data_IF_842570273030
#
_entry.id   IF_842570273030
#
_cell.length_a   1.000
_cell.length_b   1.000
_cell.length_c   1.000
_cell.angle_alpha   90.00
_cell.angle_beta   90.00
_cell.angle_gamma   90.00
#
_symmetry.space_group_name_H-M   'P 1'
#
loop_
_entity.id
_entity.type
_entity.pdbx_description
1 polymer ?
#
# COMPACT_ATOMS: atom_id res chain seq x y z
N UNK A 1 31.74 -20.14 33.34
CA UNK A 1 30.97 -20.28 32.20
C UNK A 1 31.88 -20.78 30.92
N UNK A 2 30.93 -21.34 30.34
CA UNK A 2 31.96 -22.30 29.11
C UNK A 2 32.39 -21.44 27.84
N UNK A 3 33.32 -21.43 27.24
CA UNK A 3 33.85 -20.07 26.08
C UNK A 3 32.68 -20.39 25.44
N UNK A 4 32.43 -21.66 25.25
CA UNK A 4 31.16 -21.58 23.79
C UNK A 4 30.32 -20.63 24.20
N UNK A 5 29.79 -21.00 25.24
CA UNK A 5 28.44 -20.35 25.87
C UNK A 5 28.41 -18.88 25.64
N UNK A 6 29.59 -18.30 25.94
CA UNK A 6 29.64 -17.24 25.85
C UNK A 6 29.91 -16.60 24.48
N UNK A 7 30.26 -17.29 23.92
CA UNK A 7 30.57 -16.98 22.55
C UNK A 7 29.04 -17.15 21.71
N UNK A 8 28.30 -17.65 21.56
CA UNK A 8 27.01 -18.25 20.91
C UNK A 8 25.94 -17.07 22.07
N UNK A 9 25.88 -16.63 23.05
CA UNK A 9 25.55 -15.48 23.51
C UNK A 9 25.95 -14.00 23.14
N UNK A 10 26.73 -14.18 22.89
CA UNK A 10 27.34 -12.88 22.61
C UNK A 10 26.97 -12.80 20.98
N UNK A 11 27.04 -13.96 20.50
CA UNK A 11 26.46 -13.38 18.87
C UNK A 11 24.80 -13.22 18.31
N UNK A 12 24.15 -14.09 19.82
CA UNK A 12 22.69 -13.91 19.79
C UNK A 12 21.97 -12.32 19.97
N UNK A 13 23.39 -11.68 20.85
CA UNK A 13 23.33 -10.16 21.40
C UNK A 13 22.94 -9.95 20.34
N UNK A 14 24.65 -10.09 19.59
CA UNK A 14 25.14 -8.95 18.30
C UNK A 14 23.89 -8.95 16.89
N UNK A 15 23.16 -10.57 17.02
CA UNK A 15 22.48 -10.29 16.04
C UNK A 15 20.77 -9.97 16.47
N UNK A 16 20.65 -10.06 17.58
CA UNK A 16 18.94 -8.87 18.16
C UNK A 16 19.12 -7.71 17.77
N UNK A 17 20.42 -7.29 18.30
CA UNK A 17 20.79 -5.39 17.91
C UNK A 17 21.15 -5.24 16.47
N UNK A 18 21.42 -6.14 16.02
CA UNK A 18 21.06 -5.95 14.25
C UNK A 18 19.86 -5.66 14.11
N UNK A 19 18.97 -6.58 14.30
CA UNK A 19 17.40 -7.19 13.72
C UNK A 19 16.50 -5.48 14.24
N UNK A 20 16.84 -5.57 15.75
CA UNK A 20 16.03 -4.34 16.76
C UNK A 20 16.60 -2.85 15.42
N UNK A 21 17.59 -2.94 15.08
CA UNK A 21 18.28 -1.69 14.39
C UNK A 21 17.51 -1.34 12.95
N UNK A 22 17.22 -2.72 12.24
CA UNK A 22 16.67 -2.41 10.70
C UNK A 22 17.62 -1.75 9.74
N UNK A 23 19.18 -1.85 10.17
CA UNK A 23 20.09 -1.21 9.19
C UNK A 23 20.44 -1.87 7.99
N UNK A 24 20.38 -3.50 8.37
CA UNK A 24 20.59 -4.70 7.32
C UNK A 24 19.73 -5.25 7.44
N UNK A 25 19.34 -5.75 5.95
CA UNK A 25 18.20 -6.86 5.67
C UNK A 25 18.39 -8.05 6.72
N UNK A 26 17.42 -8.75 7.28
CA UNK A 26 17.08 -9.71 8.29
C UNK A 26 17.80 -11.07 7.40
N UNK A 27 17.79 -11.49 6.31
CA UNK A 27 18.22 -12.26 5.24
C UNK A 27 19.78 -12.50 5.55
N UNK A 28 20.49 -11.32 5.18
CA UNK A 28 21.74 -11.02 5.32
C UNK A 28 22.34 -11.43 6.77
N UNK A 29 21.83 -10.72 8.00
CA UNK A 29 21.80 -11.30 9.20
C UNK A 29 22.15 -12.30 9.69
N UNK A 30 20.83 -13.30 9.09
CA UNK A 30 20.65 -14.63 9.53
C UNK A 30 22.34 -15.47 8.88
N UNK A 31 22.28 -15.07 7.18
CA UNK A 31 23.31 -15.51 6.50
C UNK A 31 24.44 -15.45 7.56
N UNK A 32 25.08 -14.32 7.90
CA UNK A 32 26.15 -13.65 8.38
C UNK A 32 26.16 -14.70 9.86
N UNK A 33 25.62 -14.85 10.95
CA UNK A 33 25.66 -15.69 12.05
C UNK A 33 25.47 -16.81 11.50
N UNK A 34 25.03 -17.70 10.79
CA UNK A 34 25.38 -19.08 10.63
C UNK A 34 26.77 -18.93 10.11
N UNK A 35 27.13 -18.51 9.13
CA UNK A 35 28.65 -18.20 8.69
C UNK A 35 29.63 -18.04 10.02
N UNK A 36 29.28 -17.22 10.87
CA UNK A 36 30.11 -16.61 11.63
C UNK A 36 30.28 -18.20 13.11
N UNK A 37 29.17 -18.71 12.58
CA UNK A 37 29.11 -20.50 13.73
C UNK A 37 29.61 -21.18 13.20
N UNK A 38 30.04 -21.36 11.80
CA UNK A 38 30.25 -22.72 11.00
C UNK A 38 31.98 -21.90 11.25
N UNK A 39 32.28 -21.00 11.29
CA UNK A 39 33.68 -20.22 11.26
C UNK A 39 34.13 -20.37 12.50
N UNK A 40 33.73 -20.41 13.70
CA UNK A 40 33.82 -20.50 15.13
C UNK A 40 34.35 -22.11 15.42
N UNK A 41 33.75 -22.81 14.39
CA UNK A 41 33.63 -23.88 14.72
C UNK A 41 32.68 -24.93 16.02
N UNK A 42 32.11 -23.92 16.18
CA UNK A 42 30.96 -23.73 17.10
C UNK A 42 29.36 -24.96 16.41
N UNK A 43 29.56 -24.52 14.97
CA UNK A 43 28.65 -25.82 14.33
C UNK A 43 29.51 -26.27 13.23
N UNK A 44 29.22 -27.81 12.97
CA UNK A 44 29.38 -27.95 11.82
C UNK A 44 28.86 -28.23 10.80
N UNK A 45 29.56 -27.92 9.57
CA UNK A 45 28.49 -27.58 8.31
C UNK A 45 27.18 -28.22 8.04
N UNK A 46 26.86 -29.83 8.49
CA UNK A 46 25.76 -30.32 8.64
C UNK A 46 24.90 -30.09 9.16
N UNK A 47 24.96 -29.88 10.49
CA UNK A 47 24.19 -29.05 11.16
C UNK A 47 23.25 -27.69 10.85
N UNK A 48 24.44 -26.68 10.33
CA UNK A 48 24.18 -25.53 10.06
C UNK A 48 23.06 -25.97 8.47
N UNK A 49 23.18 -26.84 7.72
CA UNK A 49 22.42 -27.02 6.74
C UNK A 49 21.52 -27.49 7.26
N UNK A 50 21.12 -28.10 8.09
CA UNK A 50 19.89 -29.43 8.69
C UNK A 50 19.18 -28.26 9.08
N UNK A 51 18.91 -26.71 8.83
CA UNK A 51 17.77 -26.21 9.03
C UNK A 51 17.12 -25.76 7.90
N UNK A 52 17.89 -25.52 6.89
CA UNK A 52 17.30 -25.65 5.10
C UNK A 52 16.65 -26.45 4.94
N UNK A 53 16.58 -27.53 5.40
CA UNK A 53 16.21 -28.67 4.85
C UNK A 53 15.04 -29.45 5.82
N UNK A 54 14.40 -28.15 6.80
CA UNK A 54 13.20 -28.63 7.48
C UNK A 54 12.04 -28.73 6.46
N UNK A 55 11.25 -29.70 7.09
CA UNK A 55 9.60 -29.51 5.83
C UNK A 55 9.09 -28.20 6.16
N UNK A 56 9.19 -27.91 7.11
CA UNK A 56 8.55 -26.45 7.28
C UNK A 56 9.11 -25.56 6.35
N UNK A 57 10.47 -25.39 6.28
CA UNK A 57 10.65 -24.21 4.64
C UNK A 57 9.95 -24.41 3.35
N UNK A 58 10.35 -25.57 3.27
CA UNK A 58 9.10 -26.26 2.06
C UNK A 58 7.64 -25.50 2.29
N UNK A 59 7.05 -26.35 3.06
CA UNK A 59 5.74 -25.59 3.75
C UNK A 59 5.45 -24.40 3.02
N UNK A 60 6.48 -23.44 3.71
CA UNK A 60 6.15 -22.27 3.38
C UNK A 60 6.67 -21.80 2.09
N UNK A 61 7.70 -22.14 1.60
CA UNK A 61 7.52 -21.72 0.23
C UNK A 61 6.68 -21.89 -0.59
N UNK A 62 5.73 -23.42 -0.56
CA UNK A 62 4.74 -23.75 -0.99
C UNK A 62 3.31 -23.05 -0.67
N UNK A 63 3.38 -22.32 0.26
CA UNK A 63 2.08 -21.56 1.00
C UNK A 63 2.28 -20.28 -0.13
N UNK A 64 3.48 -19.66 -0.03
CA UNK A 64 4.00 -18.30 -0.87
C UNK A 64 3.40 -18.45 -2.15
N UNK A 65 3.71 -19.72 -2.77
CA UNK A 65 2.97 -19.89 -4.44
C UNK A 65 1.85 -20.33 -4.56
N UNK A 66 1.27 -20.48 -3.78
CA UNK A 66 -0.25 -21.05 -3.58
C UNK A 66 -0.91 -18.99 -3.15
N UNK A 67 -0.45 -18.60 -2.51
CA UNK A 67 -0.63 -17.15 -2.17
C UNK A 67 -0.69 -16.12 -2.68
N UNK A 68 0.57 -16.31 -4.09
CA UNK A 68 0.65 -15.55 -4.88
C UNK A 68 0.09 -16.08 -6.36
N UNK A 69 -0.31 -17.30 -6.47
CA UNK A 69 -1.11 -17.77 -7.42
C UNK A 69 -2.87 -17.27 -7.33
N UNK A 70 -3.38 -17.18 -5.99
CA UNK A 70 -4.54 -16.32 -5.68
C UNK A 70 -4.67 -14.94 -5.93
N UNK A 71 -3.31 -14.03 -6.06
CA UNK A 71 -3.30 -12.96 -6.34
C UNK A 71 -3.86 -12.85 -7.93
N UNK A 72 -2.69 -13.28 -8.78
CA UNK A 72 -2.68 -13.64 -9.79
C UNK A 72 -4.07 -13.83 -10.78
N UNK A 73 -5.10 -14.88 -10.25
CA UNK A 73 -6.39 -14.97 -10.25
C UNK A 73 -7.07 -14.39 -10.30
N UNK A 74 -6.76 -13.21 -9.52
CA UNK A 74 -7.56 -12.27 -9.45
C UNK A 74 -8.63 -12.44 -7.79
N UNK A 75 -8.94 -13.27 -7.70
CA UNK A 75 -9.51 -14.10 -6.56
C UNK A 75 -9.89 -12.83 -5.62
N UNK A 76 -8.68 -12.53 -4.87
CA UNK A 76 -8.78 -11.16 -4.15
C UNK A 76 -9.28 -9.77 -4.28
N UNK A 77 -9.30 -9.66 -5.69
CA UNK A 77 -10.04 -8.59 -6.45
C UNK A 77 -11.65 -8.48 -6.48
N UNK A 78 -11.62 -9.99 -7.03
CA UNK A 78 -13.42 -10.38 -7.14
C UNK A 78 -14.19 -10.45 -5.70
N UNK A 79 -12.86 -10.75 -4.33
CA UNK A 79 -13.73 -11.00 -3.58
C UNK A 79 -14.36 -9.41 -2.78
N UNK A 80 -12.97 -8.33 -3.33
CA UNK A 80 -13.25 -7.26 -2.47
C UNK A 80 -14.38 -6.64 -3.31
N UNK A 81 -14.63 -6.68 -4.65
CA UNK A 81 -15.76 -6.28 -5.19
C UNK A 81 -16.97 -7.02 -4.84
N UNK A 82 -17.15 -8.26 -5.17
CA UNK A 82 -18.25 -9.05 -3.62
C UNK A 82 -18.71 -8.26 -2.19
N UNK A 83 -17.27 -7.59 -1.86
CA UNK A 83 -17.49 -7.13 -0.27
C UNK A 83 -18.23 -6.12 -0.35
N UNK A 84 -17.57 -4.82 -1.46
CA UNK A 84 -18.80 -3.55 -1.87
C UNK A 84 -20.36 -3.97 -2.09
N UNK A 85 -20.44 -5.27 -2.65
CA UNK A 85 -21.72 -5.43 -3.12
C UNK A 85 -23.25 -5.97 -1.79
N UNK A 86 -21.94 -6.58 -1.11
CA UNK A 86 -22.82 -7.49 0.20
C UNK A 86 -23.08 -6.41 1.09
N UNK A 87 -21.98 -5.62 1.19
CA UNK A 87 -21.51 -4.11 2.94
C UNK A 87 -23.11 -3.32 2.46
N UNK A 88 -23.85 -2.97 0.80
CA UNK A 88 -23.82 -1.98 0.39
C UNK A 88 -24.17 -0.73 1.48
N UNK A 89 -24.88 0.14 1.60
CA UNK A 89 -24.81 1.61 1.99
C UNK A 89 -24.50 1.24 3.74
N UNK A 90 -24.25 0.29 4.45
CA UNK A 90 -23.70 0.45 6.05
C UNK A 90 -22.77 0.03 6.30
N UNK A 91 -22.08 0.91 7.28
CA UNK A 91 -20.61 1.09 7.72
C UNK A 91 -20.61 0.09 8.75
N UNK A 92 -21.36 -0.76 9.40
CA UNK A 92 -21.49 -1.30 10.12
C UNK A 92 -21.24 -2.89 9.40
N UNK A 93 -21.98 -3.27 8.20
CA UNK A 93 -21.59 -4.50 7.91
C UNK A 93 -20.59 -4.87 6.96
N UNK A 94 -19.91 -3.08 6.25
CA UNK A 94 -19.13 -3.22 5.87
C UNK A 94 -17.56 -3.48 6.72
N UNK A 95 -17.79 -2.92 8.03
CA UNK A 95 -16.78 -3.34 8.89
C UNK A 95 -16.24 -4.85 9.15
N UNK A 96 -17.85 -4.90 9.29
CA UNK A 96 -17.56 -6.67 9.62
C UNK A 96 -17.08 -7.54 8.24
N UNK A 97 -17.66 -7.54 7.45
CA UNK A 97 -17.53 -8.35 6.20
C UNK A 97 -15.87 -7.91 5.68
N UNK A 98 -15.38 -6.74 6.15
CA UNK A 98 -14.25 -6.46 5.24
C UNK A 98 -13.16 -7.11 6.69
N UNK A 99 -13.16 -7.19 7.67
CA UNK A 99 -12.64 -8.01 8.56
C UNK A 99 -12.74 -9.75 8.20
N UNK A 100 -13.74 -10.00 8.38
CA UNK A 100 -14.05 -11.29 7.97
C UNK A 100 -13.22 -12.07 6.71
N UNK A 101 -13.43 -10.92 5.73
CA UNK A 101 -12.89 -11.70 3.98
C UNK A 101 -11.37 -11.23 4.28
N UNK A 102 -10.95 -9.78 5.02
CA UNK A 102 -9.13 -9.94 5.23
C UNK A 102 -8.41 -11.17 6.06
N UNK A 103 -9.13 -11.39 7.11
CA UNK A 103 -8.48 -12.88 8.21
C UNK A 103 -8.42 -13.72 7.32
N UNK A 104 -9.89 -14.24 6.51
CA UNK A 104 -9.91 -15.42 5.71
C UNK A 104 -8.92 -15.78 4.69
N UNK A 105 -9.08 -14.26 3.69
CA UNK A 105 -8.21 -14.58 3.11
C UNK A 105 -6.60 -14.70 3.19
N UNK A 106 -6.00 -13.84 4.24
CA UNK A 106 -4.83 -13.54 4.61
C UNK A 106 -4.56 -14.58 6.19
N UNK A 107 -5.36 -15.91 6.12
CA UNK A 107 -5.10 -17.12 6.92
C UNK A 107 -4.30 -17.73 6.03
N UNK A 108 -4.32 -17.30 4.58
CA UNK A 108 -3.16 -18.50 3.27
C UNK A 108 -2.61 -18.13 2.89
N UNK A 109 -2.46 -16.04 3.14
CA UNK A 109 -1.50 -15.46 2.18
C UNK A 109 -0.88 -14.36 3.36
N UNK A 110 0.21 -14.23 3.17
CA UNK A 110 1.27 -13.30 3.96
C UNK A 110 -0.07 -12.14 4.02
N UNK A 111 0.24 -11.36 5.74
CA UNK A 111 -0.49 -10.27 5.98
C UNK A 111 -0.23 -9.13 5.44
N UNK A 112 0.99 -9.09 4.79
CA UNK A 112 1.28 -7.63 3.98
C UNK A 112 0.27 -7.82 2.78
N UNK A 113 0.68 -8.67 2.15
CA UNK A 113 0.17 -9.07 0.40
C UNK A 113 -1.39 -8.53 0.36
N UNK A 114 -2.08 -9.19 1.45
CA UNK A 114 -3.68 -9.22 1.75
C UNK A 114 -4.28 -7.65 1.94
N UNK A 115 -3.34 -7.06 3.00
CA UNK A 115 -3.50 -5.73 3.30
C UNK A 115 -3.17 -4.77 1.79
N UNK A 116 -2.41 -4.99 1.14
CA UNK A 116 -2.27 -4.21 0.31
C UNK A 116 -3.00 -4.29 -0.67
N UNK A 117 -3.56 -5.37 -1.55
CA UNK A 117 -4.49 -6.05 -2.05
C UNK A 117 -6.32 -4.89 -1.88
N UNK A 118 -6.36 -4.88 -0.45
CA UNK A 118 -7.76 -4.59 0.07
C UNK A 118 -7.68 -3.03 0.27
N UNK A 119 -6.48 -2.39 0.40
CA UNK A 119 -6.53 -0.88 0.33
C UNK A 119 -6.70 0.15 -0.73
N UNK A 120 -6.32 -0.59 -2.10
CA UNK A 120 -7.73 0.44 -2.84
C UNK A 120 -9.01 -0.01 -3.11
N UNK A 121 -9.18 -0.51 -2.85
CA UNK A 121 -11.08 -1.61 -2.35
C UNK A 121 -11.56 -0.73 -1.18
N UNK A 122 -10.60 -0.61 0.15
CA UNK A 122 -11.23 0.57 1.42
C UNK A 122 -10.86 1.58 1.15
N UNK A 123 -10.40 2.21 0.37
CA UNK A 123 -10.58 3.55 -0.32
C UNK A 123 -11.17 4.01 -1.40
N UNK A 124 -11.88 3.11 -2.04
CA UNK A 124 -12.82 3.44 -3.06
C UNK A 124 -14.39 3.49 -2.64
N UNK A 125 -14.53 2.46 -1.71
CA UNK A 125 -15.34 1.80 -0.54
C UNK A 125 -15.68 3.26 0.55
N UNK A 126 -14.49 4.28 0.62
CA UNK A 126 -14.87 4.83 1.62
C UNK A 126 -14.89 6.47 0.51
N UNK A 127 -15.18 6.74 -0.46
CA UNK A 127 -14.70 7.75 -1.27
C UNK A 127 -16.47 7.73 -1.93
N UNK A 128 -17.35 5.77 -1.55
CA UNK A 128 -18.62 5.76 -1.97
C UNK A 128 -19.61 6.11 -0.47
N UNK A 129 -19.43 5.56 0.34
CA UNK A 129 -19.66 5.70 1.56
C UNK A 129 -19.59 6.84 2.03
N UNK A 130 -18.97 7.81 1.66
CA UNK A 130 -18.49 9.56 1.82
C UNK A 130 -17.77 9.30 3.25
N UNK A 131 -16.98 8.25 3.96
CA UNK A 131 -17.21 8.40 5.39
C UNK A 131 -15.26 8.09 5.01
N UNK A 132 -14.48 8.80 6.10
CA UNK A 132 -13.26 8.75 6.10
C UNK A 132 -12.35 7.92 5.86
N UNK A 133 -11.45 7.41 5.06
CA UNK A 133 -10.94 5.99 4.82
C UNK A 133 -10.36 5.76 6.05
N UNK A 134 -9.81 6.69 7.03
CA UNK A 134 -8.95 6.02 8.42
C UNK A 134 -9.83 4.77 9.07
N UNK A 135 -11.15 5.10 9.18
CA UNK A 135 -12.10 4.33 10.13
C UNK A 135 -11.99 2.56 9.81
N UNK A 136 -11.94 2.96 7.89
CA UNK A 136 -11.93 1.51 7.73
C UNK A 136 -10.61 0.79 7.26
N UNK A 137 -9.08 1.41 7.30
CA UNK A 137 -8.17 1.52 6.91
C UNK A 137 -7.92 0.43 8.77
N UNK A 138 -8.04 1.15 9.63
CA UNK A 138 -8.17 0.63 10.64
C UNK A 138 -8.49 -1.21 10.96
N UNK A 139 -9.48 -1.52 10.94
CA UNK A 139 -10.27 -2.61 10.83
C UNK A 139 -9.47 -3.47 9.59
N UNK A 140 -9.30 -2.84 8.69
CA UNK A 140 -8.36 -3.58 7.72
C UNK A 140 -6.72 -3.79 8.15
N UNK A 141 -6.07 -3.96 8.62
CA UNK A 141 -4.74 -3.75 9.54
C UNK A 141 -5.28 -4.76 10.73
N UNK A 142 -6.30 -4.44 11.24
CA UNK A 142 -6.18 -5.31 12.32
C UNK A 142 -6.51 -6.69 12.05
N UNK A 143 -7.54 -6.57 10.92
CA UNK A 143 -7.67 -8.19 10.10
C UNK A 143 -7.00 -8.75 9.84
N UNK A 144 -5.64 -7.94 8.44
CA UNK A 144 -4.61 -8.70 8.53
C UNK A 144 -3.53 -9.28 9.68
N UNK A 145 -3.47 -8.69 10.89
CA UNK A 145 -2.60 -9.07 11.74
C UNK A 145 -3.17 -9.80 12.16
N UNK A 146 -4.65 -10.34 12.46
CA UNK A 146 -5.27 -10.99 13.19
C UNK A 146 -5.43 -12.46 11.79
N UNK A 147 -5.40 -12.62 11.18
CA UNK A 147 -5.19 -13.13 9.87
C UNK A 147 -4.01 -14.10 9.85
N UNK A 148 -3.31 -13.71 10.59
CA UNK A 148 -1.93 -14.45 10.70
C UNK A 148 -2.15 -15.46 12.08
N UNK A 149 -3.08 -15.34 12.64
CA UNK A 149 -3.71 -16.20 14.19
C UNK A 149 -4.48 -16.93 13.47
N UNK A 150 -4.92 -17.05 12.04
CA UNK A 150 -6.05 -18.07 11.44
C UNK A 150 -5.61 -19.60 11.18
N UNK A 151 -3.90 -19.69 10.85
CA UNK A 151 -3.62 -20.67 10.78
C UNK A 151 -2.08 -21.23 11.12
N UNK A 152 -2.25 -22.24 10.78
CA UNK A 152 -0.12 -22.51 11.56
C UNK A 152 0.72 -22.01 10.70
N UNK A 153 0.22 -21.86 8.96
CA UNK A 153 0.89 -21.23 8.10
C UNK A 153 0.82 -20.03 7.72
N UNK A 154 -0.47 -19.57 8.17
CA UNK A 154 -0.06 -17.49 7.96
C UNK A 154 0.74 -16.81 8.50
N UNK A 155 1.70 -17.14 9.47
CA UNK A 155 2.83 -16.79 10.19
C UNK A 155 3.98 -17.40 10.07
N UNK A 156 5.25 -16.77 10.00
CA UNK A 156 6.54 -17.98 10.65
C UNK A 156 7.07 -18.23 11.67
N UNK A 157 6.95 -17.64 13.08
CA UNK A 157 6.88 -18.06 14.24
C UNK A 157 5.61 -18.92 14.19
N UNK A 158 4.77 -19.24 13.80
CA UNK A 158 3.63 -20.50 14.91
C UNK A 158 4.54 -21.73 13.79
N UNK A 159 4.92 -21.38 12.61
CA UNK A 159 6.00 -22.37 12.24
C UNK A 159 7.04 -23.14 12.80
N UNK A 160 7.58 -21.94 13.77
CA UNK A 160 9.17 -22.48 14.03
C UNK A 160 8.59 -23.01 15.46
N UNK A 161 7.68 -22.66 15.99
CA UNK A 161 7.38 -23.50 17.57
C UNK A 161 6.98 -24.85 17.30
N UNK A 162 5.79 -24.87 16.01
CA UNK A 162 5.73 -26.39 15.50
C UNK A 162 6.71 -27.20 15.14
N UNK A 163 8.06 -26.71 14.41
CA UNK A 163 9.12 -27.49 14.38
C UNK A 163 9.67 -27.99 15.74
N UNK A 164 9.90 -27.11 16.41
CA UNK A 164 10.45 -26.97 17.55
C UNK A 164 9.96 -28.16 18.60
N UNK A 165 8.14 -28.35 18.65
CA UNK A 165 7.53 -29.26 19.14
C UNK A 165 8.04 -30.63 18.21
N UNK A 166 8.27 -30.83 17.34
CA UNK A 166 8.23 -32.11 16.73
C UNK A 166 9.70 -32.52 16.96
N UNK A 167 10.68 -31.88 17.22
CA UNK A 167 12.09 -31.35 17.21
C UNK A 167 12.57 -32.41 18.71
N UNK A 168 11.48 -32.33 19.68
CA UNK A 168 11.42 -32.80 20.89
C UNK A 168 10.49 -33.85 21.20
N UNK A 169 9.61 -34.34 20.02
CA UNK A 169 9.23 -35.77 19.91
C UNK A 169 7.96 -35.10 20.60
N UNK A 170 7.51 -33.77 20.43
CA UNK A 170 6.19 -33.82 21.27
C UNK A 170 5.50 -33.88 19.63
N UNK A 171 3.93 -34.07 20.73
CA UNK A 171 2.17 -33.81 19.06
C UNK A 171 2.81 -32.58 18.79
N UNK A 172 2.89 -32.30 17.74
CA UNK A 172 3.14 -31.18 16.57
C UNK A 172 1.66 -30.48 16.65
N UNK A 173 1.45 -29.15 16.05
CA UNK A 173 0.12 -28.51 15.91
C UNK A 173 -0.18 -28.83 14.50
N UNK A 174 -1.87 -29.31 14.67
CA UNK A 174 -2.23 -29.49 13.10
C UNK A 174 -2.95 -28.09 12.53
N UNK A 175 -2.63 -28.09 11.31
CA UNK A 175 -3.19 -27.13 10.37
C UNK A 175 -3.84 -26.16 10.95
N UNK A 176 -5.29 -26.34 11.67
CA UNK A 176 -6.45 -25.32 11.71
C UNK A 176 -6.18 -25.31 13.91
N UNK A 177 -4.93 -25.81 14.62
CA UNK A 177 -5.50 -25.58 15.64
C UNK A 177 -5.10 -24.53 16.66
N UNK A 178 -4.97 -23.68 15.59
CA UNK A 178 -4.67 -22.35 16.38
C UNK A 178 -5.67 -21.27 15.80
N UNK A 179 -6.88 -21.71 14.83
CA UNK A 179 -7.66 -21.36 14.67
C UNK A 179 -8.45 -20.74 15.55
N UNK A 180 -8.86 -21.87 16.50
CA UNK A 180 -10.45 -21.07 17.62
C UNK A 180 -9.82 -20.29 18.22
N UNK A 181 -8.38 -20.02 18.61
CA UNK A 181 -8.03 -18.41 19.31
C UNK A 181 -7.97 -17.76 18.13
N UNK A 182 -7.16 -17.79 16.99
CA UNK A 182 -7.64 -16.77 16.27
C UNK A 182 -8.87 -16.54 15.97
N UNK A 183 -10.21 -16.94 16.02
CA UNK A 183 -11.66 -17.00 16.12
C UNK A 183 -11.95 -15.91 16.56
N UNK A 184 -11.34 -16.20 18.31
CA UNK A 184 -12.00 -15.69 19.41
C UNK A 184 -11.49 -14.63 19.25
N UNK A 185 -10.35 -13.94 18.96
CA UNK A 185 -9.48 -12.66 18.67
C UNK A 185 -10.17 -12.24 17.80
N UNK A 186 -10.63 -12.71 16.14
CA UNK A 186 -11.17 -12.09 15.43
C UNK A 186 -12.79 -11.23 15.87
N UNK A 187 -13.23 -12.28 16.75
CA UNK A 187 -14.96 -11.31 17.12
C UNK A 187 -14.34 -10.59 18.27
N UNK A 188 -13.40 -10.66 19.17
CA UNK A 188 -13.18 -9.80 20.01
C UNK A 188 -12.60 -8.67 19.43
N UNK A 189 -11.77 -8.75 18.10
CA UNK A 189 -11.29 -7.51 17.24
C UNK A 189 -12.32 -6.61 16.23
N UNK A 190 -13.24 -7.68 15.73
CA UNK A 190 -14.63 -6.81 15.58
C UNK A 190 -15.65 -5.85 16.42
N UNK A 191 -15.96 -6.71 17.47
CA UNK A 191 -16.24 -6.17 18.57
C UNK A 191 -15.62 -5.20 19.19
N UNK A 192 -14.90 -4.67 18.98
CA UNK A 192 -13.84 -3.88 19.94
C UNK A 192 -13.47 -2.68 18.71
N UNK A 193 -13.85 -3.10 17.33
CA UNK A 193 -13.69 -2.05 16.25
C UNK A 193 -15.03 -1.69 15.67
N UNK A 194 -16.01 -2.32 16.16
CA UNK A 194 -17.39 -1.93 16.39
C UNK A 194 -17.48 -1.13 17.69
N UNK A 195 -17.47 -1.21 18.67
CA UNK A 195 -17.12 -0.14 19.60
C UNK A 195 -16.37 1.40 19.81
N UNK A 196 -15.13 1.30 19.36
CA UNK A 196 -14.22 1.67 19.03
C UNK A 196 -15.15 3.48 17.77
N UNK A 197 -15.24 2.62 16.68
CA UNK A 197 -16.37 3.16 16.04
C UNK A 197 -17.01 4.78 16.52
N UNK A 198 -18.01 4.38 17.77
CA UNK A 198 -18.49 5.28 18.19
C UNK A 198 -17.14 6.31 19.00
N UNK A 199 -16.19 6.20 19.48
CA UNK A 199 -15.40 7.21 20.07
C UNK A 199 -14.56 7.83 18.58
N UNK A 200 -14.09 7.28 18.10
CA UNK A 200 -13.98 7.57 16.78
C UNK A 200 -14.76 8.39 16.07
N UNK A 201 -15.51 8.74 16.67
CA UNK A 201 -16.96 9.64 15.96
C UNK A 201 -16.93 11.08 16.30
N UNK A 202 -15.77 10.90 17.79
CA UNK A 202 -15.89 12.26 18.46
C UNK A 202 -14.88 12.93 17.55
N UNK A 203 -15.04 14.32 17.33
CA UNK A 203 -13.87 15.44 17.18
C UNK A 203 -12.95 15.18 16.24
N UNK A 204 -13.13 14.85 14.88
CA UNK A 204 -12.53 15.38 13.55
C UNK A 204 -13.33 15.58 12.57
N UNK A 205 -14.40 15.98 12.67
CA UNK A 205 -15.06 17.18 11.94
C UNK A 205 -14.21 17.93 10.62
N UNK A 206 -12.70 18.48 11.12
CA UNK A 206 -11.97 19.44 11.06
C UNK A 206 -10.83 18.52 10.20
N UNK A 207 -10.22 17.68 10.92
CA UNK A 207 -8.90 16.92 10.42
C UNK A 207 -9.15 15.98 9.20
N UNK A 208 -10.25 15.09 8.90
CA UNK A 208 -10.02 14.50 7.77
C UNK A 208 -10.80 16.08 6.76
N UNK A 209 -11.10 16.80 7.34
CA UNK A 209 -11.43 17.94 5.62
C UNK A 209 -9.88 18.37 5.16
N UNK A 210 -8.96 18.05 5.96
CA UNK A 210 -7.46 18.41 5.52
C UNK A 210 -7.22 17.61 4.16
N UNK A 211 -7.12 16.10 4.36
CA UNK A 211 -7.16 15.24 3.03
C UNK A 211 -7.84 15.57 2.01
N UNK A 212 -9.36 16.11 2.42
CA UNK A 212 -9.89 16.45 1.34
C UNK A 212 -9.78 18.17 0.77
N UNK A 213 -8.85 18.69 0.95
CA UNK A 213 -8.49 19.48 -0.04
C UNK A 213 -7.85 18.96 -1.22
N UNK A 214 -8.71 19.01 -1.89
CA UNK A 214 -8.94 18.65 -3.41
C UNK A 214 -7.74 18.84 -4.17
N UNK A 215 -6.70 17.99 -3.86
CA UNK A 215 -5.63 17.83 -4.28
C UNK A 215 -4.95 18.77 -5.10
N UNK A 216 -4.91 19.74 -4.53
CA UNK A 216 -4.48 21.21 -4.93
C UNK A 216 -3.07 21.06 -5.97
N UNK A 217 -3.17 21.17 -7.31
CA UNK A 217 -1.71 21.12 -8.16
C UNK A 217 -0.84 21.40 -8.01
N UNK A 218 -0.80 22.06 -6.62
CA UNK A 218 0.65 22.24 -5.58
C UNK A 218 1.15 21.18 -4.74
N UNK A 219 0.41 20.32 -4.20
CA UNK A 219 0.98 19.47 -3.67
C UNK A 219 1.10 17.97 -4.57
N UNK A 220 0.41 18.00 -5.74
CA UNK A 220 0.82 17.00 -7.16
C UNK A 220 2.55 17.11 -7.36
N UNK A 221 2.40 18.70 -7.42
CA UNK A 221 3.94 19.25 -8.03
C UNK A 221 4.79 18.76 -7.06
N UNK A 222 4.53 18.87 -5.96
CA UNK A 222 5.76 18.71 -4.67
C UNK A 222 6.11 17.20 -4.70
N UNK A 223 4.65 16.17 -4.56
CA UNK A 223 4.45 14.59 -4.46
C UNK A 223 5.37 13.96 -5.75
N UNK A 224 5.35 14.64 -7.16
CA UNK A 224 5.96 14.24 -8.24
C UNK A 224 7.48 14.59 -8.71
N UNK A 225 8.29 16.01 -7.84
CA UNK A 225 9.09 16.95 -7.75
C UNK A 225 9.02 17.63 -8.68
N UNK A 226 7.71 18.27 -9.40
CA UNK A 226 7.72 19.17 -10.97
C UNK A 226 8.52 20.53 -10.67
N UNK A 227 8.68 20.61 -9.73
CA UNK A 227 9.23 22.17 -8.77
C UNK A 227 10.25 22.78 -9.82
N UNK A 228 9.93 23.64 -10.71
CA UNK A 228 10.87 24.33 -11.82
C UNK A 228 10.44 24.14 -13.20
N UNK A 229 9.37 23.14 -13.87
CA UNK A 229 9.30 22.56 -15.28
C UNK A 229 7.86 23.45 -15.94
N UNK A 230 6.82 24.22 -14.78
CA UNK A 230 5.42 23.89 -15.51
C UNK A 230 5.59 26.09 -15.32
N UNK A 231 5.68 26.42 -16.64
CA UNK A 231 4.75 28.07 -16.43
C UNK A 231 3.79 28.53 -16.88
N UNK A 232 2.90 28.85 -16.31
CA UNK A 232 1.84 30.07 -16.51
C UNK A 232 2.22 30.81 -17.78
N UNK A 233 1.25 30.24 -18.57
CA UNK A 233 1.49 31.68 -19.89
C UNK A 233 -0.28 32.33 -20.07
N UNK A 234 -0.12 33.19 -20.50
CA UNK A 234 -1.60 33.80 -20.35
C UNK A 234 -1.83 34.64 -21.79
N UNK A 235 -3.20 33.76 -22.83
CA UNK A 235 -3.06 33.91 -23.68
C UNK A 235 -3.99 35.76 -23.96
N UNK A 236 -3.43 36.30 -24.10
CA UNK A 236 -4.06 37.81 -24.88
C UNK A 236 -5.49 37.88 -25.52
N UNK A 237 -6.09 38.84 -25.65
CA UNK A 237 -7.22 39.10 -26.52
C UNK A 237 -6.65 39.78 -27.65
N UNK A 238 -6.83 38.92 -28.98
CA UNK A 238 -6.37 39.26 -30.02
C UNK A 238 -5.18 38.09 -30.83
N UNK A 239 -5.08 36.88 -29.49
CA UNK A 239 -4.13 35.58 -30.51
C UNK A 239 -4.70 35.04 -31.09
N UNK A 240 -4.14 34.45 -32.10
CA UNK A 240 -4.60 33.57 -33.31
C UNK A 240 -5.28 32.45 -32.47
N UNK A 241 -4.81 31.97 -31.21
CA UNK A 241 -5.10 30.62 -30.87
C UNK A 241 -6.53 30.50 -30.78
N UNK A 242 -7.64 31.78 -30.13
CA UNK A 242 -8.72 31.83 -29.75
C UNK A 242 -9.73 31.42 -30.96
N UNK A 243 -10.43 30.25 -30.47
CA UNK A 243 -11.90 29.91 -31.66
C UNK A 243 -11.25 28.35 -31.96
N UNK A 244 -9.84 28.08 -32.04
CA UNK A 244 -9.43 26.90 -32.33
C UNK A 244 -9.53 25.89 -31.38
N UNK A 245 -9.60 24.65 -31.28
CA UNK A 245 -9.61 23.26 -30.12
C UNK A 245 -7.96 22.68 -30.40
N UNK A 246 -7.79 22.49 -28.51
CA UNK A 246 -6.51 22.35 -28.49
C UNK A 246 -5.24 21.31 -28.83
N UNK A 247 -6.29 20.14 -29.61
CA UNK A 247 -5.82 19.71 -30.30
C UNK A 247 -5.55 19.89 -32.03
N UNK A 248 -5.96 20.45 -32.20
CA UNK A 248 -5.67 21.00 -33.59
C UNK A 248 -4.51 22.03 -33.67
N UNK A 249 -3.85 22.78 -32.28
CA UNK A 249 -3.30 23.76 -32.32
C UNK A 249 -2.02 22.69 -32.38
N UNK A 250 -1.34 21.20 -32.36
CA UNK A 250 -0.74 20.47 -32.26
C UNK A 250 0.50 21.19 -31.39
N UNK A 251 0.33 21.72 -29.75
CA UNK A 251 1.08 22.54 -29.69
C UNK A 251 2.45 21.56 -28.80
N UNK A 252 2.52 20.06 -28.69
CA UNK A 252 3.33 19.51 -28.96
C UNK A 252 4.43 19.07 -29.76
N UNK A 253 3.90 19.50 -30.83
CA UNK A 253 4.38 18.98 -31.90
C UNK A 253 5.37 20.43 -32.15
N UNK A 254 4.67 21.29 -32.57
CA UNK A 254 5.54 22.79 -33.39
C UNK A 254 6.25 23.27 -32.31
N UNK A 255 5.78 23.39 -30.54
CA UNK A 255 6.56 24.36 -29.10
C UNK A 255 7.06 23.50 -28.30
N UNK A 256 6.89 21.83 -28.20
CA UNK A 256 7.53 21.27 -27.46
C UNK A 256 6.38 21.67 -25.86
N UNK A 257 4.74 22.07 -26.47
CA UNK A 257 4.86 22.22 -24.66
C UNK A 257 3.45 21.82 -24.96
N UNK A 258 3.88 20.50 -23.64
CA UNK A 258 2.22 19.96 -23.57
C UNK A 258 1.57 20.78 -22.17
N UNK A 259 -0.05 20.89 -22.46
CA UNK A 259 -1.22 21.32 -22.01
C UNK A 259 -1.31 20.66 -20.77
N UNK A 260 -0.97 20.76 -19.82
CA UNK A 260 -1.38 19.67 -18.31
C UNK A 260 -3.18 20.38 -17.82
N UNK A 261 -3.42 21.64 -18.12
CA UNK A 261 -4.70 22.21 -17.64
C UNK A 261 -5.33 23.38 -18.29
N UNK A 262 -6.67 24.03 -18.34
CA UNK A 262 -7.05 24.97 -18.83
C UNK A 262 -7.79 25.94 -17.56
N UNK A 263 -7.14 26.62 -16.52
CA UNK A 263 -7.86 27.15 -15.81
C UNK A 263 -9.54 28.60 -16.46
N UNK A 264 -10.33 28.60 -16.04
CA UNK A 264 -11.54 29.54 -16.42
C UNK A 264 -12.33 30.10 -15.25
N UNK A 265 -12.43 30.99 -15.56
CA UNK A 265 -13.19 32.26 -14.50
C UNK A 265 -14.70 31.45 -14.65
N UNK A 266 -15.94 31.33 -13.69
CA UNK A 266 -17.27 31.11 -13.70
C UNK A 266 -17.41 31.46 -12.54
N UNK A 267 -18.75 33.11 -13.23
CA UNK A 267 -19.36 32.98 -12.01
C UNK A 267 -19.18 33.53 -10.41
N UNK A 268 -17.76 33.93 -10.15
CA UNK A 268 -17.09 34.25 -8.67
C UNK A 268 -16.47 33.20 -8.50
N UNK A 269 -16.13 31.95 -8.89
CA UNK A 269 -14.99 31.15 -9.25
C UNK A 269 -14.07 30.31 -9.78
N UNK A 270 -12.78 29.86 -9.77
CA UNK A 270 -11.72 29.67 -10.57
C UNK A 270 -12.23 28.52 -10.96
N UNK A 271 -12.16 27.82 -11.87
CA UNK A 271 -12.98 26.08 -12.43
C UNK A 271 -11.22 25.59 -13.45
N UNK A 272 -10.74 24.36 -12.80
CA UNK A 272 -9.80 23.67 -14.10
C UNK A 272 -11.09 22.78 -14.62
N UNK A 273 -10.61 23.29 -15.76
CA UNK A 273 -11.10 22.12 -16.94
C UNK A 273 -10.06 20.88 -17.43
N UNK A 274 -10.36 19.63 -16.93
CA UNK A 274 -9.51 18.48 -17.03
C UNK A 274 -9.41 18.78 -18.88
N UNK A 275 -7.93 18.72 -19.98
CA UNK A 275 -7.99 18.80 -21.15
C UNK A 275 -8.62 17.29 -21.33
N UNK A 276 -9.71 17.27 -22.18
CA UNK A 276 -9.92 16.27 -22.84
C UNK A 276 -10.13 17.06 -24.67
N UNK A 277 -9.72 16.17 -25.40
CA UNK A 277 -9.29 16.64 -26.33
C UNK A 277 -10.64 17.92 -27.47
N UNK A 278 -11.72 17.48 -27.21
CA UNK A 278 -12.60 18.53 -27.75
C UNK A 278 -12.80 19.80 -26.97
N UNK A 279 -12.12 20.60 -26.22
CA UNK A 279 -12.05 21.98 -25.69
C UNK A 279 -11.60 22.84 -26.77
N UNK A 280 -12.58 23.65 -27.10
CA UNK A 280 -12.29 24.82 -27.84
C UNK A 280 -11.84 26.26 -26.62
N UNK A 281 -10.96 26.92 -27.63
CA UNK A 281 -10.70 27.94 -26.84
C UNK A 281 -11.15 29.41 -27.49
N UNK A 282 -12.01 29.62 -26.10
CA UNK A 282 -13.54 30.64 -26.17
C UNK A 282 -12.76 32.11 -25.82
N UNK A 283 -13.17 33.36 -26.62
CA UNK A 283 -13.49 34.51 -26.47
C UNK A 283 -13.81 35.31 -25.35
N UNK A 284 -12.43 35.75 -24.06
CA UNK A 284 -13.17 36.45 -22.70
C UNK A 284 -14.34 37.15 -22.99
N UNK A 285 -15.78 37.31 -22.09
CA UNK A 285 -16.78 38.28 -22.46
C UNK A 285 -16.68 39.00 -21.28
N UNK A 286 -15.79 39.91 -20.83
CA UNK A 286 -15.56 40.91 -19.56
C UNK A 286 -14.22 41.10 -19.71
N UNK A 287 -14.00 42.86 -19.29
CA UNK A 287 -12.80 43.34 -19.38
C UNK A 287 -11.70 43.08 -18.14
N UNK A 288 -12.50 42.68 -17.16
CA UNK A 288 -11.72 42.32 -15.74
C UNK A 288 -11.59 40.80 -15.92
N UNK A 289 -11.42 39.93 -17.09
CA UNK A 289 -11.57 38.39 -17.56
C UNK A 289 -10.32 38.10 -18.52
N UNK A 290 -9.13 38.92 -18.43
CA UNK A 290 -8.09 39.37 -19.20
C UNK A 290 -7.43 38.31 -19.91
N UNK A 291 -7.06 37.28 -18.91
CA UNK A 291 -5.93 36.00 -19.19
C UNK A 291 -6.75 34.46 -18.89
N UNK A 292 -6.71 33.66 -20.41
CA UNK A 292 -6.93 32.32 -20.13
C UNK A 292 -5.38 31.67 -20.19
N UNK A 293 -4.95 30.89 -19.09
CA UNK A 293 -3.87 30.73 -18.45
C UNK A 293 -4.10 29.42 -19.10
N UNK A 294 -2.52 29.14 -20.22
CA UNK A 294 -1.75 27.76 -20.69
C UNK A 294 -1.00 27.74 -19.43
N UNK A 295 -0.86 26.39 -19.28
CA UNK A 295 0.17 25.71 -18.62
C UNK A 295 0.74 24.66 -19.04
N UNK A 296 2.21 25.33 -19.87
CA UNK A 296 2.91 24.42 -20.78
C UNK A 296 4.33 24.18 -20.16
N UNK A 297 4.41 22.72 -20.19
CA UNK A 297 5.65 21.93 -20.33
C UNK A 297 6.78 22.22 -21.41
N UNK A 298 7.44 22.71 -21.12
CA UNK A 298 8.69 22.43 -22.20
C UNK A 298 9.38 21.42 -21.77
N UNK A 299 9.64 20.56 -22.85
CA UNK A 299 10.43 19.14 -23.14
C UNK A 299 11.88 19.40 -23.17
N UNK A 300 13.27 19.60 -22.54
CA UNK A 300 14.30 19.88 -22.92
C UNK A 300 14.80 18.58 -23.63
N UNK A 301 14.97 18.79 -24.66
CA UNK A 301 15.72 17.83 -26.21
C UNK A 301 17.09 17.29 -25.91
N UNK A 302 17.41 15.88 -25.29
CA UNK A 302 18.47 15.86 -24.76
C UNK A 302 18.94 14.81 -25.87
N UNK A 303 19.34 14.85 -26.95
CA UNK A 303 20.07 14.17 -28.45
C UNK A 303 20.82 14.91 -29.24
N UNK A 304 22.37 15.16 -28.49
CA UNK A 304 23.51 14.85 -29.31
C UNK A 304 23.13 14.42 -30.96
N UNK A 305 24.06 15.62 -31.83
CA UNK A 305 24.86 15.24 -32.68
C UNK A 305 26.22 15.11 -32.74
N UNK A 306 26.81 14.11 -32.82
CA UNK A 306 28.76 13.62 -32.71
C UNK A 306 28.50 14.15 -34.55
N UNK A 307 29.98 14.81 -34.86
CA UNK A 307 30.57 15.23 -35.44
C UNK A 307 30.43 16.30 -36.44
#
# INVERSE_FOLDING_TARGET
MNGELIWVLSLLAIAVVLFATGKVRMDAIALMVIVAFVLSGTLTLNEAFSGFSDPNVILIAALFIIGDGLVRTGVATKMGAWLVSVAGNSETKMLIYLMLTVAGLGAFMSSTGVVAIFIPVVLSVSARMNTSPSRLMMPLSFAGLISGMMTLVATPPNLVVNSELLREGLHGFSFFSVTPIGLVVLILGIVYMLAVRFMLKTDNGDSARDGRKRSTFRDLIREYHLTGRARRLAIRPGSPMIGQRLDDLKLRERYCANVIGVERWRRFRRVIVNVNGGIGISRPRRPADRYVRLRCRFTPVLRRANA
#
